data_IF_569859258290
#
_entry.id   IF_569859258290
#
_cell.length_a   1.000
_cell.length_b   1.000
_cell.length_c   1.000
_cell.angle_alpha   90.00
_cell.angle_beta   90.00
_cell.angle_gamma   90.00
#
_symmetry.space_group_name_H-M   'P 1'
#
loop_
_entity.id
_entity.type
_entity.pdbx_description
1 polymer ?
#
# COMPACT_ATOMS: atom_id res chain seq x y z
N UNK A 1 -16.38 19.86 -0.92
CA UNK A 1 -15.93 19.05 -0.89
C UNK A 1 -16.86 17.86 -1.83
N UNK A 2 -15.77 17.45 -2.66
CA UNK A 2 -16.47 17.07 -3.66
C UNK A 2 -16.40 15.07 -3.36
N UNK A 3 -17.76 15.11 -3.07
CA UNK A 3 -17.69 13.05 -2.22
C UNK A 3 -17.94 12.52 -3.99
N UNK A 4 -17.84 13.19 -4.81
CA UNK A 4 -18.36 12.18 -6.04
C UNK A 4 -17.38 10.89 -6.76
N UNK A 5 -15.83 11.15 -6.51
CA UNK A 5 -15.02 10.33 -6.51
C UNK A 5 -14.99 9.02 -5.82
N UNK A 6 -15.07 7.91 -6.80
CA UNK A 6 -15.16 6.85 -5.99
C UNK A 6 -14.53 6.18 -6.54
N UNK A 7 -13.62 5.23 -5.97
CA UNK A 7 -12.55 4.28 -6.38
C UNK A 7 -13.63 2.60 -6.01
N UNK A 8 -13.17 1.66 -6.73
CA UNK A 8 -13.48 0.26 -6.55
C UNK A 8 -12.50 -0.48 -5.49
N UNK A 9 -12.99 -0.79 -4.48
CA UNK A 9 -12.08 -1.72 -3.73
C UNK A 9 -11.90 -2.68 -3.35
N UNK A 10 -11.24 -3.89 -3.28
CA UNK A 10 -11.62 -5.42 -2.88
C UNK A 10 -12.87 -6.15 -2.68
N UNK A 11 -12.96 -5.11 -0.90
CA UNK A 11 -13.75 -6.22 -0.09
C UNK A 11 -14.93 -5.36 -0.18
N UNK A 12 -15.00 -4.35 -0.27
CA UNK A 12 -16.49 -3.22 0.06
C UNK A 12 -16.83 -2.99 -1.51
N UNK A 13 -16.07 -3.38 -2.75
CA UNK A 13 -16.92 -2.60 -3.98
C UNK A 13 -16.41 -1.29 -4.14
N UNK A 14 -17.72 -0.08 -4.62
CA UNK A 14 -17.19 1.26 -4.83
C UNK A 14 -17.33 2.22 -3.24
N UNK A 15 -16.27 2.53 -3.36
CA UNK A 15 -15.77 3.47 -1.63
C UNK A 15 -15.63 4.77 -2.46
N UNK A 16 -15.95 6.17 -1.08
CA UNK A 16 -15.56 7.39 -1.50
C UNK A 16 -14.66 7.45 -0.36
N UNK A 17 -13.46 8.63 -1.65
CA UNK A 17 -12.65 8.99 -1.14
C UNK A 17 -12.69 10.00 -0.83
N UNK A 18 -12.22 9.64 0.67
CA UNK A 18 -11.99 11.02 1.48
C UNK A 18 -11.19 12.22 1.04
N UNK A 19 -10.18 11.79 0.74
CA UNK A 19 -8.86 12.69 0.48
C UNK A 19 -7.98 12.42 -0.25
N UNK A 20 -7.13 12.95 -1.22
CA UNK A 20 -5.65 12.59 -2.21
C UNK A 20 -4.95 14.02 -1.91
N UNK A 21 -3.96 12.91 -1.23
CA UNK A 21 -3.17 13.64 -0.71
C UNK A 21 -1.66 13.49 -1.89
N UNK A 22 -0.63 14.58 -1.99
CA UNK A 22 0.01 14.50 -2.91
C UNK A 22 1.43 15.13 -2.43
N UNK A 23 2.26 14.08 -1.97
CA UNK A 23 3.53 14.72 -1.66
C UNK A 23 4.92 14.83 -2.57
N UNK A 24 5.32 15.69 -2.74
CA UNK A 24 6.31 16.20 -3.81
C UNK A 24 7.72 15.77 -3.55
N UNK A 25 8.62 15.14 -3.46
CA UNK A 25 10.26 14.86 -3.24
C UNK A 25 10.91 15.18 -4.43
N UNK A 26 11.96 15.60 -4.65
CA UNK A 26 13.12 16.57 -5.28
C UNK A 26 14.27 15.16 -5.08
N UNK A 27 15.20 15.31 -6.01
CA UNK A 27 16.30 14.17 -5.74
C UNK A 27 17.16 14.49 -4.38
N UNK A 28 17.21 15.50 -4.44
CA UNK A 28 17.87 16.46 -2.68
C UNK A 28 17.36 16.10 -1.94
N UNK A 29 15.79 16.01 -2.03
CA UNK A 29 15.28 15.58 -0.65
C UNK A 29 15.28 14.15 -0.28
N UNK A 30 15.58 13.32 -1.68
CA UNK A 30 15.97 12.14 -1.06
C UNK A 30 17.69 11.64 -0.97
N UNK A 31 18.73 12.62 -1.12
CA UNK A 31 19.77 12.23 -0.44
C UNK A 31 19.57 12.68 1.08
N UNK A 32 19.19 13.75 1.12
CA UNK A 32 19.21 13.98 2.89
C UNK A 32 18.39 12.79 3.53
N UNK A 33 16.94 12.65 2.87
CA UNK A 33 16.21 11.30 3.37
C UNK A 33 16.20 10.51 2.63
N UNK A 34 17.35 9.69 2.83
CA UNK A 34 17.48 8.02 1.41
C UNK A 34 16.09 7.01 1.84
N UNK A 35 15.43 7.31 3.25
CA UNK A 35 14.41 6.59 3.56
C UNK A 35 13.24 6.65 3.11
N UNK A 36 13.00 8.02 2.85
CA UNK A 36 11.57 8.05 1.42
C UNK A 36 11.81 7.63 -0.23
N UNK A 37 12.89 7.57 -0.35
CA UNK A 37 13.68 6.47 -2.10
C UNK A 37 12.07 5.67 -2.32
N UNK A 38 11.96 6.44 -3.07
CA UNK A 38 10.49 4.89 -3.52
C UNK A 38 11.13 3.77 -3.65
N UNK A 39 10.17 2.77 -3.86
CA UNK A 39 10.99 1.06 -3.27
C UNK A 39 10.11 1.03 -5.40
N UNK A 40 10.62 0.09 -5.70
CA UNK A 40 10.54 -0.59 -7.27
C UNK A 40 9.83 -1.82 -7.36
N UNK A 41 8.81 -2.23 -7.71
CA UNK A 41 8.16 -3.40 -8.01
C UNK A 41 8.22 -3.63 -9.43
N UNK A 42 9.46 -4.85 -9.66
CA UNK A 42 9.41 -5.10 -11.29
C UNK A 42 8.30 -5.69 -12.09
N UNK A 43 7.93 -5.42 -13.63
CA UNK A 43 6.80 -6.53 -13.63
C UNK A 43 7.15 -8.04 -13.33
N UNK A 44 5.79 -9.00 -13.25
CA UNK A 44 5.86 -10.04 -12.74
C UNK A 44 6.38 -10.34 -11.75
N UNK A 45 6.98 -9.26 -10.64
CA UNK A 45 7.05 -9.71 -9.76
C UNK A 45 6.13 -10.75 -8.60
N UNK A 46 5.16 -10.72 -8.62
CA UNK A 46 4.09 -11.72 -8.27
C UNK A 46 3.48 -13.18 -8.85
N UNK A 47 4.01 -13.24 -9.63
CA UNK A 47 3.34 -14.05 -10.94
C UNK A 47 3.06 -13.54 -11.98
N UNK A 48 2.60 -14.11 -13.31
CA UNK A 48 2.52 -13.24 -14.59
C UNK A 48 1.52 -12.15 -14.73
N UNK A 49 2.56 -11.10 -15.34
CA UNK A 49 1.44 -9.91 -15.53
C UNK A 49 1.13 -9.32 -14.18
N UNK A 50 1.70 -9.46 -12.92
CA UNK A 50 1.46 -8.77 -11.53
C UNK A 50 3.16 -8.30 -10.97
N UNK A 51 3.12 -7.31 -11.23
CA UNK A 51 2.25 -6.19 -11.52
C UNK A 51 2.75 -6.18 -13.23
N UNK A 52 1.77 -5.61 -14.10
CA UNK A 52 2.17 -5.63 -15.42
C UNK A 52 3.14 -5.01 -15.97
N UNK A 53 3.90 -3.65 -15.55
CA UNK A 53 4.75 -2.73 -15.55
C UNK A 53 5.28 -2.32 -14.32
N UNK A 54 6.85 -1.66 -14.20
CA UNK A 54 7.07 -1.52 -12.75
C UNK A 54 6.13 -0.37 -12.22
N UNK A 55 6.21 -0.92 -11.05
CA UNK A 55 5.20 -0.05 -10.11
C UNK A 55 6.16 0.35 -8.87
N UNK A 56 6.13 1.83 -8.88
CA UNK A 56 6.98 3.02 -7.94
C UNK A 56 5.85 3.10 -6.55
N UNK A 57 6.38 2.69 -5.69
CA UNK A 57 5.71 2.77 -4.28
C UNK A 57 6.18 3.89 -3.16
N UNK A 58 5.44 4.57 -1.87
CA UNK A 58 6.23 5.01 -0.99
C UNK A 58 7.03 3.27 -0.43
N UNK A 59 8.13 3.70 0.51
CA UNK A 59 8.86 2.69 1.29
C UNK A 59 7.81 1.64 2.11
N UNK A 60 6.66 2.45 2.69
CA UNK A 60 5.78 1.95 3.84
C UNK A 60 4.51 1.89 3.24
N UNK A 61 3.91 1.90 1.68
CA UNK A 61 3.13 1.69 1.42
C UNK A 61 3.04 0.39 1.38
N UNK A 62 1.48 -0.16 2.04
CA UNK A 62 0.87 -1.65 2.60
C UNK A 62 0.59 -2.22 1.69
N UNK A 63 1.80 -3.32 0.94
CA UNK A 63 0.82 -4.76 0.09
C UNK A 63 0.53 -5.33 0.59
N UNK A 64 -0.60 -6.19 -0.16
CA UNK A 64 -1.22 -6.92 0.22
C UNK A 64 -0.37 -8.62 0.14
N UNK A 65 -0.33 -9.32 0.84
CA UNK A 65 0.50 -10.48 0.84
C UNK A 65 -0.39 -11.77 1.52
N UNK A 66 0.20 -13.11 0.34
CA UNK A 66 -0.57 -13.85 0.25
C UNK A 66 0.33 -14.90 1.35
N UNK A 67 0.09 -15.91 2.24
CA UNK A 67 1.10 -17.23 2.51
C UNK A 67 0.19 -18.25 3.00
N UNK A 68 0.19 -19.22 2.89
CA UNK A 68 -0.22 -20.15 4.02
C UNK A 68 0.55 -20.46 4.89
N UNK A 69 1.47 -19.42 5.08
CA UNK A 69 2.15 -19.61 6.29
C UNK A 69 1.84 -18.32 7.22
N UNK A 70 1.57 -16.86 6.82
CA UNK A 70 0.45 -16.66 7.36
C UNK A 70 -0.77 -16.94 8.13
N UNK A 71 -1.12 -17.99 7.74
CA UNK A 71 -2.18 -18.50 8.16
C UNK A 71 -1.92 -19.06 9.76
N UNK A 72 -0.67 -19.42 9.46
CA UNK A 72 -0.31 -20.16 10.97
C UNK A 72 0.00 -19.38 12.30
N UNK A 73 0.63 -17.94 11.68
CA UNK A 73 0.95 -17.33 12.40
C UNK A 73 0.11 -16.13 12.33
N UNK A 74 -0.73 -16.04 11.92
CA UNK A 74 -1.71 -14.30 12.03
C UNK A 74 -3.08 -14.99 12.15
N UNK A 75 -3.45 -15.92 12.00
CA UNK A 75 -4.75 -16.60 11.31
C UNK A 75 -5.78 -16.24 10.45
N UNK A 76 -4.57 -15.89 9.48
CA UNK A 76 -5.38 -15.50 8.02
C UNK A 76 -4.20 -15.81 7.35
N UNK A 77 -4.38 -16.30 5.84
CA UNK A 77 -3.29 -16.63 4.24
C UNK A 77 -3.06 -15.18 3.88
N UNK A 78 -3.86 -13.88 4.48
CA UNK A 78 -3.56 -12.76 4.08
C UNK A 78 -2.88 -11.82 4.87
N UNK A 79 -2.41 -10.93 4.67
CA UNK A 79 -1.05 -10.16 5.82
C UNK A 79 -0.56 -8.45 4.53
N UNK A 80 -0.57 -7.81 5.55
CA UNK A 80 0.16 -6.44 4.65
C UNK A 80 1.18 -6.23 5.02
N UNK A 81 1.80 -5.88 4.13
CA UNK A 81 3.84 -6.13 3.95
C UNK A 81 3.81 -4.46 4.28
N UNK A 82 4.63 -3.93 4.36
CA UNK A 82 5.31 -2.97 3.70
C UNK A 82 6.10 -2.97 2.35
N UNK A 83 6.55 -1.93 1.59
CA UNK A 83 6.89 -2.30 0.29
C UNK A 83 8.32 -2.38 0.43
N UNK A 84 9.24 -1.84 1.62
CA UNK A 84 10.55 -1.74 1.35
C UNK A 84 10.78 -3.40 1.80
N UNK A 85 9.72 -4.66 2.27
CA UNK A 85 10.52 -5.82 2.48
C UNK A 85 10.11 -6.39 1.29
N UNK A 86 9.23 -6.28 0.08
CA UNK A 86 9.13 -6.38 -1.40
C UNK A 86 10.10 -6.59 -2.68
N UNK A 87 10.79 -5.32 -2.44
CA UNK A 87 11.30 -4.49 -3.27
C UNK A 87 12.41 -3.31 -2.66
N UNK A 88 13.53 -3.60 -3.33
CA UNK A 88 14.84 -2.67 -2.85
C UNK A 88 14.19 -0.95 -3.43
N UNK A 89 14.93 -0.11 -2.46
CA UNK A 89 15.29 1.33 -2.94
C UNK A 89 15.70 1.77 -4.54
N UNK A 90 14.76 2.22 -4.74
CA UNK A 90 15.05 2.74 -6.54
C UNK A 90 16.69 3.49 -6.07
N UNK A 91 17.86 2.83 -6.87
CA UNK A 91 18.77 3.98 -7.16
C UNK A 91 18.93 5.09 -8.21
N UNK A 92 19.20 6.17 -7.11
CA UNK A 92 18.90 7.29 -7.55
C UNK A 92 20.18 7.80 -8.79
N UNK A 93 20.39 7.02 -9.49
CA UNK A 93 21.22 7.21 -10.65
C UNK A 93 21.10 7.75 -11.90
N UNK A 94 20.07 8.00 -12.67
CA UNK A 94 19.26 8.10 -13.59
C UNK A 94 19.10 9.91 -13.43
N UNK A 95 19.75 10.93 -14.60
CA UNK A 95 19.44 12.34 -14.20
C UNK A 95 17.90 12.78 -14.57
N UNK A 96 16.62 12.05 -15.17
CA UNK A 96 15.87 12.03 -15.19
C UNK A 96 14.80 11.65 -13.88
N UNK A 97 15.45 11.10 -12.95
CA UNK A 97 14.63 10.86 -11.54
C UNK A 97 15.06 11.93 -10.35
N UNK A 98 14.53 13.14 -10.98
CA UNK A 98 14.67 14.42 -10.53
C UNK A 98 13.29 14.86 -9.34
N UNK A 99 12.19 14.79 -9.66
CA UNK A 99 11.08 14.71 -8.85
C UNK A 99 10.21 13.33 -9.00
N UNK A 100 9.62 13.12 -7.63
CA UNK A 100 8.75 12.37 -7.21
C UNK A 100 7.43 12.81 -6.70
N UNK A 101 6.80 12.18 -6.83
CA UNK A 101 5.40 12.51 -6.48
C UNK A 101 4.73 11.25 -5.71
N UNK A 102 4.44 10.72 -4.58
CA UNK A 102 3.36 10.03 -3.78
C UNK A 102 2.28 10.89 -4.08
N UNK A 103 1.09 9.87 -3.90
CA UNK A 103 -0.28 10.10 -3.99
C UNK A 103 -0.86 9.12 -3.36
N UNK A 104 -1.35 9.84 -2.15
CA UNK A 104 -1.72 9.28 -0.85
C UNK A 104 -3.68 8.94 -0.76
N UNK A 105 -4.22 8.00 -0.76
CA UNK A 105 -5.63 7.92 -0.86
C UNK A 105 -6.32 7.70 0.46
N UNK A 106 -6.77 8.19 0.89
CA UNK A 106 -7.42 8.51 2.42
C UNK A 106 -9.18 7.78 2.21
N UNK A 107 -9.56 6.87 2.47
CA UNK A 107 -10.55 6.44 2.47
C UNK A 107 -11.24 6.28 4.04
N UNK A 108 -12.77 6.04 4.37
CA UNK A 108 -13.88 6.14 5.85
C UNK A 108 -12.68 4.42 6.65
N UNK A 109 -12.83 3.70 5.54
CA UNK A 109 -11.97 2.42 5.97
C UNK A 109 -10.89 2.20 5.56
N UNK A 110 -9.42 1.71 6.02
CA UNK A 110 -8.71 1.10 5.36
C UNK A 110 -9.17 0.24 4.24
N UNK A 111 -8.54 0.94 3.31
CA UNK A 111 -9.33 -0.17 1.39
C UNK A 111 -8.22 -0.90 0.71
N UNK A 112 -8.64 -1.70 0.06
CA UNK A 112 -7.48 -2.41 -0.49
C UNK A 112 -7.71 -2.29 -2.10
N UNK A 113 -6.31 -0.95 -2.94
CA UNK A 113 -6.81 -0.65 -4.25
C UNK A 113 -6.17 -1.73 -5.43
N UNK A 114 -6.54 -1.42 -6.09
CA UNK A 114 -5.80 -2.46 -7.00
C UNK A 114 -4.95 -1.85 -8.37
N UNK A 115 -3.69 -1.72 -8.09
CA UNK A 115 -2.59 -1.15 -8.92
C UNK A 115 -1.98 -2.22 -9.75
N UNK A 116 -1.97 -2.07 -10.73
CA UNK A 116 -1.29 -2.90 -12.22
C UNK A 116 -1.47 -4.52 -11.39
N UNK A 117 -3.05 -4.89 -10.97
CA UNK A 117 -3.02 -5.87 -10.30
C UNK A 117 -2.59 -6.48 -9.02
N UNK A 118 -1.88 -5.63 -8.84
CA UNK A 118 -1.53 -5.60 -7.28
C UNK A 118 -2.66 -5.24 -6.19
N UNK A 119 -2.85 -5.80 -4.84
CA UNK A 119 -3.73 -4.89 -3.98
C UNK A 119 -2.68 -4.32 -3.28
N UNK A 120 -2.89 -3.10 -3.26
CA UNK A 120 -2.18 -1.89 -2.05
C UNK A 120 -3.16 -0.29 -0.94
N UNK A 121 -2.67 -0.96 0.26
CA UNK A 121 -3.55 -0.07 1.03
C UNK A 121 -3.47 1.19 0.61
N UNK A 122 -5.29 1.49 0.81
CA UNK A 122 -5.64 3.52 1.21
C UNK A 122 -4.16 3.38 2.29
N UNK A 123 -4.31 4.85 2.21
CA UNK A 123 -3.41 5.64 3.49
C UNK A 123 -4.03 5.11 4.69
N UNK A 124 -3.12 4.52 5.58
CA UNK A 124 -3.44 3.68 6.70
C UNK A 124 -2.82 4.69 7.88
N UNK A 125 -3.53 5.35 8.62
CA UNK A 125 -3.42 6.37 9.44
C UNK A 125 -3.69 5.45 10.78
N UNK A 126 -2.82 5.00 11.46
CA UNK A 126 -2.73 4.22 13.05
C UNK A 126 -3.18 5.53 14.29
N UNK A 127 -2.14 6.59 14.04
CA UNK A 127 -2.76 7.69 14.62
C UNK A 127 -2.84 8.88 14.03
N UNK A 128 -4.38 9.38 13.89
CA UNK A 128 -5.01 10.61 12.53
C UNK A 128 -3.89 11.96 13.16
N UNK A 129 -3.79 12.23 14.53
CA UNK A 129 -3.20 13.73 14.67
C UNK A 129 -2.17 13.25 14.03
N UNK A 130 -1.25 12.48 14.07
CA UNK A 130 0.22 12.61 14.28
C UNK A 130 0.65 12.71 12.21
N UNK A 131 -0.61 12.24 11.61
CA UNK A 131 -0.41 12.19 10.02
C UNK A 131 -0.66 13.60 9.35
N UNK A 132 -1.68 14.31 9.89
CA UNK A 132 -2.64 15.07 9.41
C UNK A 132 -2.34 16.12 10.18
N UNK A 133 -1.58 17.29 9.62
CA UNK A 133 -1.57 18.86 10.53
C UNK A 133 -2.65 19.63 9.66
N UNK A 134 -3.64 18.36 9.24
CA UNK A 134 -5.05 19.11 8.53
C UNK A 134 -6.14 19.20 9.63
N UNK A 135 -6.77 19.88 10.14
CA UNK A 135 -7.58 19.52 10.93
C UNK A 135 -9.03 19.51 10.33
N UNK A 136 -9.42 19.36 9.12
CA UNK A 136 -10.86 19.32 8.35
C UNK A 136 -11.82 18.87 9.57
N UNK A 137 -12.52 19.33 9.88
CA UNK A 137 -13.66 18.78 10.46
C UNK A 137 -14.17 17.42 10.43
N UNK A 138 -15.21 17.92 8.55
CA UNK A 138 -15.54 16.62 8.19
C UNK A 138 -14.70 15.19 7.56
N UNK A 139 -13.38 15.60 7.47
CA UNK A 139 -12.35 14.57 7.61
C UNK A 139 -12.59 13.52 8.69
N UNK A 140 -12.21 14.40 9.93
CA UNK A 140 -12.58 13.97 11.06
C UNK A 140 -13.57 13.37 11.72
N UNK A 141 -14.84 13.65 11.37
CA UNK A 141 -16.15 13.39 11.49
C UNK A 141 -16.28 12.34 10.85
N UNK A 142 -16.04 12.23 9.92
CA UNK A 142 -16.10 10.74 8.74
C UNK A 142 -15.10 9.62 9.45
N UNK A 143 -14.16 9.88 9.72
CA UNK A 143 -13.19 8.75 10.08
C UNK A 143 -13.69 8.73 11.42
N UNK A 144 -14.24 9.03 12.33
CA UNK A 144 -14.97 9.16 13.82
C UNK A 144 -13.45 8.81 15.09
N UNK A 145 -14.25 8.40 15.84
CA UNK A 145 -13.05 9.09 17.00
C UNK A 145 -12.56 7.15 17.75
N UNK A 146 -12.61 6.35 16.77
CA UNK A 146 -12.62 4.68 17.23
C UNK A 146 -10.95 4.40 16.66
N UNK A 147 -9.73 3.79 16.82
CA UNK A 147 -9.10 3.56 16.69
C UNK A 147 -9.43 2.81 15.10
N UNK A 148 -8.24 2.86 14.19
CA UNK A 148 -8.01 2.92 12.92
C UNK A 148 -7.57 1.06 12.66
N UNK A 149 -8.59 0.90 11.87
CA UNK A 149 -9.05 -0.74 11.62
C UNK A 149 -8.00 -0.68 10.56
N UNK A 150 -6.73 -1.78 10.11
CA UNK A 150 -6.33 -2.18 9.30
C UNK A 150 -7.09 -3.19 8.01
N UNK A 151 -7.25 -3.35 6.98
CA UNK A 151 -7.77 -4.24 6.21
C UNK A 151 -7.74 -5.77 6.71
N UNK A 152 -6.34 -5.67 6.80
CA UNK A 152 -5.82 -6.86 7.01
C UNK A 152 -5.05 -6.83 8.37
N UNK A 153 -4.56 -8.32 8.57
CA UNK A 153 -3.18 -7.80 9.80
C UNK A 153 -2.26 -7.25 9.09
N UNK A 154 -1.47 -6.26 9.35
CA UNK A 154 -0.21 -5.25 9.02
C UNK A 154 1.35 -5.87 9.99
N UNK A 155 1.54 -6.20 9.43
CA UNK A 155 3.32 -6.93 9.76
C UNK A 155 4.08 -5.74 10.13
N UNK A 156 4.87 -6.29 10.92
CA UNK A 156 6.24 -5.16 11.29
C UNK A 156 7.35 -5.64 10.00
N UNK A 157 8.10 -4.63 10.16
CA UNK A 157 9.09 -4.87 9.10
C UNK A 157 9.54 -6.51 8.81
N UNK A 158 10.57 -6.42 10.59
CA UNK A 158 10.77 -7.92 10.83
C UNK A 158 10.03 -9.17 10.66
N UNK A 159 8.90 -9.40 10.59
CA UNK A 159 7.35 -10.01 10.71
C UNK A 159 7.65 -10.25 9.72
N UNK A 160 7.44 -9.52 8.48
CA UNK A 160 7.18 -9.56 6.90
C UNK A 160 8.44 -10.10 6.58
N UNK A 161 9.71 -9.67 6.72
CA UNK A 161 10.76 -10.24 6.34
C UNK A 161 10.76 -11.70 6.60
N UNK A 162 10.74 -11.94 7.75
CA UNK A 162 10.75 -13.41 8.39
C UNK A 162 9.74 -14.59 7.09
N UNK A 163 8.30 -14.02 7.51
CA UNK A 163 7.57 -14.92 5.97
C UNK A 163 7.85 -14.73 4.72
N UNK A 164 8.40 -13.57 4.32
CA UNK A 164 8.99 -13.08 2.87
C UNK A 164 9.82 -14.47 2.52
N UNK A 165 11.22 -14.05 3.60
CA UNK A 165 12.53 -15.20 3.32
C UNK A 165 12.21 -16.70 3.74
N UNK A 166 11.24 -16.60 4.28
CA UNK A 166 10.80 -18.26 3.94
C UNK A 166 9.82 -18.97 2.94
N UNK A 167 9.20 -18.06 2.49
CA UNK A 167 8.30 -18.27 1.29
C UNK A 167 9.41 -18.06 0.24
N UNK A 168 10.54 -17.33 -0.10
CA UNK A 168 11.58 -17.46 -0.72
C UNK A 168 12.15 -18.67 -1.10
N UNK A 169 11.91 -19.40 -2.55
CA UNK A 169 12.35 -21.16 -1.95
C UNK A 169 10.99 -21.81 -2.72
N UNK A 170 9.82 -21.60 -2.88
CA UNK A 170 9.06 -22.09 -3.33
C UNK A 170 8.15 -21.52 -4.42
N UNK A 171 8.04 -22.37 -5.24
CA UNK A 171 6.86 -21.57 -6.61
C UNK A 171 6.11 -20.52 -5.68
N UNK A 172 6.15 -19.09 -5.89
CA UNK A 172 5.28 -17.95 -5.55
C UNK A 172 3.41 -18.43 -6.20
N UNK A 173 2.74 -18.91 -5.29
CA UNK A 173 1.82 -19.35 -5.89
C UNK A 173 0.86 -18.38 -6.37
N UNK A 174 -0.37 -18.53 -7.39
CA UNK A 174 -0.69 -17.43 -7.89
C UNK A 174 -1.68 -16.49 -7.41
N UNK A 175 -1.19 -15.61 -6.06
CA UNK A 175 -2.26 -15.29 -5.54
C UNK A 175 -2.69 -14.23 -5.57
N UNK A 176 -2.84 -13.20 -6.41
CA UNK A 176 -3.14 -11.18 -6.35
C UNK A 176 -3.63 -11.60 -7.15
N UNK A 177 -4.72 -12.23 -8.11
CA UNK A 177 -5.96 -12.51 -9.24
C UNK A 177 -7.08 -13.04 -8.34
N UNK A 178 -7.62 -12.18 -7.28
CA UNK A 178 -8.98 -11.57 -7.00
C UNK A 178 -9.39 -10.30 -8.52
N UNK A 179 -10.56 -11.02 -8.89
CA UNK A 179 -11.13 -9.37 -9.66
C UNK A 179 -11.75 -9.15 -8.35
N UNK A 180 -11.97 -7.55 -7.86
CA UNK A 180 -12.72 -6.95 -7.56
C UNK A 180 -13.75 -7.82 -7.40
N UNK A 181 -14.44 -7.60 -6.17
CA UNK A 181 -15.73 -8.71 -5.97
C UNK A 181 -17.33 -7.41 -6.14
N UNK A 182 -17.53 -7.75 -7.98
CA UNK A 182 -18.50 -7.22 -8.05
C UNK A 182 -19.79 -7.76 -7.16
N UNK A 183 -20.17 -6.78 -6.36
CA UNK A 183 -22.06 -6.99 -5.54
C UNK A 183 -22.60 -6.22 -6.70
N UNK A 184 -23.87 -7.17 -7.38
CA UNK A 184 -25.27 -6.69 -8.04
C UNK A 184 -25.44 -5.17 -7.14
#
# INVERSE_FOLDING_TARGET
MDTQHKLVTRDHGLQPILRVSRTRLLRSDLQTHPEFAPVVIPPDAFGPSIPGHHVRLSPNSLVLYRSPRAELYYGTNEVLVPGTVLADPMPLRRPGDSTFVYTQILMQRHELLCVEGMWVGSLFVADFNAVCADEDPKIAAALGAGPAVAARPVLTQAEARALVDQDLGKAQPDLLRDAPKHTP
#
